data_IF_142511113303
#
_entry.id   IF_142511113303
#
_cell.length_a   1.000
_cell.length_b   1.000
_cell.length_c   1.000
_cell.angle_alpha   90.00
_cell.angle_beta   90.00
_cell.angle_gamma   90.00
#
_symmetry.space_group_name_H-M   'P 1'
#
loop_
_entity.id
_entity.type
_entity.pdbx_description
1 polymer ?
#
# COMPACT_ATOMS: atom_id res chain seq x y z
N UNK A 1 -7.09 8.21 -14.12
CA UNK A 1 -8.47 7.72 -14.02
C UNK A 1 -8.48 8.35 -12.40
N UNK A 2 -9.36 9.06 -12.08
CA UNK A 2 -9.53 9.99 -11.10
C UNK A 2 -11.17 9.43 -10.58
N UNK A 3 -11.20 8.94 -9.32
CA UNK A 3 -12.80 8.67 -8.75
C UNK A 3 -13.02 7.15 -8.50
N UNK A 4 -12.17 6.11 -8.65
CA UNK A 4 -12.25 5.01 -8.27
C UNK A 4 -12.12 4.46 -6.62
N UNK A 5 -13.87 4.22 -6.45
CA UNK A 5 -14.08 4.27 -5.57
C UNK A 5 -15.09 2.41 -4.39
N UNK A 6 -14.44 2.06 -3.37
CA UNK A 6 -14.41 0.66 -2.98
C UNK A 6 -16.30 0.95 -3.11
N UNK A 7 -16.48 -0.61 -2.76
CA UNK A 7 -17.88 -0.50 -2.50
C UNK A 7 -18.33 -0.36 -1.63
N UNK A 8 -19.56 0.39 -1.48
CA UNK A 8 -20.18 1.04 0.17
C UNK A 8 -20.32 0.18 1.28
N UNK A 9 -19.94 0.55 2.65
CA UNK A 9 -19.67 -0.67 4.01
C UNK A 9 -20.63 0.34 4.63
N UNK A 10 -20.91 -0.45 5.69
CA UNK A 10 -21.36 -0.13 7.03
C UNK A 10 -20.77 1.18 7.71
N UNK A 11 -19.43 0.81 7.69
CA UNK A 11 -18.63 1.79 8.34
C UNK A 11 -17.88 2.95 6.96
N UNK A 12 -18.27 2.89 6.20
CA UNK A 12 -18.05 4.03 4.99
C UNK A 12 -19.47 4.13 4.15
N UNK A 13 -20.06 4.65 4.34
CA UNK A 13 -21.15 4.68 3.27
C UNK A 13 -21.16 5.07 1.94
N UNK A 14 -20.05 5.97 1.67
CA UNK A 14 -19.74 6.46 -0.08
C UNK A 14 -18.99 5.69 -0.48
N UNK A 15 -17.94 4.63 -0.10
CA UNK A 15 -17.06 4.06 -0.33
C UNK A 15 -15.90 4.87 0.22
N UNK A 16 -14.45 3.98 0.10
CA UNK A 16 -13.30 5.27 0.16
C UNK A 16 -12.95 5.36 -1.82
N UNK A 17 -12.05 6.39 -1.82
CA UNK A 17 -11.66 6.57 -2.77
C UNK A 17 -10.37 5.97 -3.21
N UNK A 18 -9.90 5.04 -4.29
CA UNK A 18 -8.84 4.02 -4.25
C UNK A 18 -7.66 5.01 -4.70
N UNK A 19 -6.36 5.30 -4.38
CA UNK A 19 -5.79 6.06 -4.61
C UNK A 19 -4.81 5.19 -5.50
N UNK A 20 -4.16 5.58 -6.91
CA UNK A 20 -3.31 5.14 -7.94
C UNK A 20 -3.51 4.25 -8.29
N UNK A 21 -4.86 4.54 -9.10
CA UNK A 21 -5.58 3.03 -10.34
C UNK A 21 -5.53 4.09 -11.47
N UNK A 22 -4.66 2.63 -11.97
CA UNK A 22 -4.17 2.98 -13.46
C UNK A 22 -5.18 2.21 -14.31
N UNK A 23 -5.25 2.94 -15.89
CA UNK A 23 -6.10 1.99 -16.92
C UNK A 23 -4.58 1.26 -17.65
N UNK A 24 -4.64 -0.13 -17.68
CA UNK A 24 -4.12 -0.97 -19.07
C UNK A 24 -4.71 0.02 -19.97
N UNK A 25 -3.72 0.02 -21.37
CA UNK A 25 -4.23 0.27 -22.15
C UNK A 25 -4.43 -0.76 -23.40
N UNK A 26 -4.08 -2.29 -23.22
CA UNK A 26 -4.75 -2.82 -24.25
C UNK A 26 -5.69 -3.49 -23.62
N UNK A 27 -5.36 -3.60 -22.50
CA UNK A 27 -6.39 -4.91 -22.00
C UNK A 27 -7.64 -3.83 -20.88
N UNK A 28 -7.42 -2.77 -21.19
CA UNK A 28 -8.73 -1.67 -20.50
C UNK A 28 -8.98 -1.87 -18.85
N UNK A 29 -8.13 -2.72 -18.47
CA UNK A 29 -8.36 -3.14 -16.69
C UNK A 29 -7.90 -2.32 -16.08
N UNK A 30 -8.76 -1.81 -15.37
CA UNK A 30 -8.40 -1.01 -14.10
C UNK A 30 -6.88 -1.99 -13.50
N UNK A 31 -5.72 -1.56 -12.68
CA UNK A 31 -4.61 -1.98 -11.71
C UNK A 31 -4.48 -0.67 -10.92
N UNK A 32 -3.31 -1.04 -9.81
CA UNK A 32 -2.94 -0.60 -8.93
C UNK A 32 -1.66 -0.74 -8.86
N UNK A 33 -0.29 -0.17 -8.85
CA UNK A 33 1.06 -0.46 -8.94
C UNK A 33 1.18 -1.61 -7.77
N UNK A 34 0.28 -1.95 -6.57
CA UNK A 34 0.21 -3.02 -5.67
C UNK A 34 0.04 -4.81 -5.82
N UNK A 35 -1.03 -4.59 -7.65
CA UNK A 35 -1.40 -5.84 -8.20
C UNK A 35 -0.25 -6.50 -8.75
N UNK A 36 -0.05 -8.09 -8.32
CA UNK A 36 0.99 -8.83 -8.29
C UNK A 36 2.76 -8.23 -7.68
N UNK A 37 2.20 -7.53 -6.73
CA UNK A 37 3.40 -7.66 -6.00
C UNK A 37 3.08 -7.88 -4.40
N UNK A 38 4.56 -8.62 -3.79
CA UNK A 38 4.43 -8.35 -1.80
C UNK A 38 3.52 -7.53 -1.46
N UNK A 39 3.19 -6.30 -2.24
CA UNK A 39 2.22 -5.47 -1.58
C UNK A 39 0.79 -5.38 -1.51
N UNK A 40 0.50 -6.52 -2.62
CA UNK A 40 -1.05 -6.70 -2.83
C UNK A 40 -2.02 -6.75 -2.00
N UNK A 41 -1.59 -7.49 -0.89
CA UNK A 41 -2.64 -7.71 0.63
C UNK A 41 -2.36 -7.16 1.91
N UNK A 42 -1.51 -5.87 1.52
CA UNK A 42 -0.49 -5.39 2.73
C UNK A 42 -2.07 -4.12 2.74
N UNK A 43 -2.06 -4.37 4.39
CA UNK A 43 -2.82 -3.20 4.81
C UNK A 43 -2.38 -1.70 5.34
N UNK A 44 -0.52 -1.54 5.69
CA UNK A 44 -0.28 -0.53 5.51
C UNK A 44 -0.02 -0.16 4.08
N UNK A 45 0.26 2.03 3.66
CA UNK A 45 0.27 2.49 2.91
C UNK A 45 1.65 2.18 2.67
N UNK A 46 1.87 2.02 0.79
CA UNK A 46 3.14 2.10 0.35
C UNK A 46 4.27 2.48 0.95
N UNK A 47 4.17 4.09 1.15
CA UNK A 47 5.34 5.08 1.83
C UNK A 47 5.57 4.52 2.86
N UNK A 48 5.31 3.86 3.88
CA UNK A 48 5.36 3.32 4.87
C UNK A 48 6.84 1.91 4.81
N UNK A 49 6.19 1.00 3.96
CA UNK A 49 7.02 -0.01 2.86
C UNK A 49 7.97 0.30 2.34
N UNK A 50 7.86 1.22 1.81
CA UNK A 50 9.39 1.73 0.97
C UNK A 50 10.08 2.18 2.52
N UNK A 51 9.90 3.35 3.02
CA UNK A 51 10.88 3.48 4.46
C UNK A 51 11.28 1.96 5.12
N UNK A 52 10.22 1.52 5.37
CA UNK A 52 10.92 -0.29 5.71
C UNK A 52 11.82 -0.42 5.14
N UNK A 53 11.63 -0.68 3.94
CA UNK A 53 13.05 -1.26 2.62
C UNK A 53 14.13 -0.56 3.06
N UNK A 54 14.40 0.38 3.18
CA UNK A 54 15.44 1.74 3.24
C UNK A 54 15.67 1.37 4.71
N UNK A 55 15.13 1.25 5.80
CA UNK A 55 16.07 0.82 7.23
C UNK A 55 16.38 -0.45 6.89
N UNK A 56 15.84 -1.61 6.05
CA UNK A 56 16.26 -2.93 6.17
C UNK A 56 17.24 -3.15 5.65
N UNK A 57 17.81 -2.26 4.44
CA UNK A 57 18.71 -2.05 3.29
C UNK A 57 20.39 -1.31 3.84
N UNK A 58 20.04 -0.39 4.69
CA UNK A 58 20.75 0.50 5.32
C UNK A 58 21.62 -0.07 6.48
N UNK A 59 20.94 -0.65 7.30
CA UNK A 59 21.45 -1.49 8.40
C UNK A 59 22.49 -2.59 8.08
N UNK A 60 23.28 -2.32 8.40
CA UNK A 60 24.63 -3.77 8.73
C UNK A 60 24.38 -4.79 8.68
N UNK A 61 23.54 -4.54 10.24
CA UNK A 61 23.22 -5.91 11.37
C UNK A 61 21.80 -6.39 11.53
N UNK A 62 21.07 -5.54 10.31
CA UNK A 62 19.17 -5.48 10.65
C UNK A 62 18.69 -4.78 11.48
N UNK A 63 17.31 -5.36 11.35
CA UNK A 63 16.45 -4.07 11.80
C UNK A 63 15.49 -5.09 13.19
N UNK A 64 15.25 -4.88 13.99
CA UNK A 64 14.04 -5.45 14.86
C UNK A 64 12.73 -4.68 14.29
N UNK A 65 11.62 -5.84 14.17
CA UNK A 65 10.29 -5.80 13.85
C UNK A 65 9.64 -4.79 15.02
N UNK A 66 10.34 -5.00 15.89
CA UNK A 66 9.60 -3.82 17.20
C UNK A 66 10.00 -2.48 17.19
N UNK A 67 11.89 -2.50 16.53
CA UNK A 67 12.35 -1.65 16.13
C UNK A 67 11.61 -0.80 15.28
N UNK A 68 11.28 -1.61 13.89
CA UNK A 68 10.26 -1.13 12.95
C UNK A 68 8.92 -0.37 13.09
N UNK A 69 8.41 -1.11 14.00
CA UNK A 69 6.99 -0.88 14.75
C UNK A 69 7.01 0.58 14.99
N UNK A 70 7.85 0.85 16.15
CA UNK A 70 8.12 2.31 16.88
C UNK A 70 8.53 3.22 15.63
N UNK A 71 9.77 3.38 14.60
CA UNK A 71 9.61 3.98 13.71
C UNK A 71 9.03 4.67 12.92
N UNK A 72 8.03 3.50 12.28
CA UNK A 72 6.84 3.87 11.69
C UNK A 72 5.93 3.91 11.96
N UNK A 73 5.42 3.79 13.43
CA UNK A 73 4.11 3.73 14.13
C UNK A 73 3.18 3.44 13.62
N UNK A 74 3.59 2.15 13.19
CA UNK A 74 2.18 1.29 12.27
C UNK A 74 1.95 0.00 13.21
N UNK A 75 0.43 -0.17 13.27
CA UNK A 75 -0.07 -0.96 13.91
C UNK A 75 -0.71 -2.05 13.57
#
# INVERSE_FOLDING_TARGET
>A
LKGGRTKASKKNPNGVEIHGLYKCRDCRKKFTVRMGSIFEESHLPLHKWLQAIHLMCSSKKGISSHQLHRVLECT
#
